data_IF_145224405503
#
_entry.id   IF_145224405503
#
_cell.length_a   1.000
_cell.length_b   1.000
_cell.length_c   1.000
_cell.angle_alpha   90.00
_cell.angle_beta   90.00
_cell.angle_gamma   90.00
#
_symmetry.space_group_name_H-M   'P 1'
#
loop_
_entity.id
_entity.type
_entity.pdbx_description
1 polymer ?
#
# COMPACT_ATOMS: atom_id res chain seq x y z
N UNK A 1 10.26 10.98 -3.94
CA UNK A 1 10.96 11.50 -2.65
C UNK A 1 10.43 10.68 -1.59
N UNK A 2 10.96 10.03 -0.79
CA UNK A 2 11.22 9.66 0.55
C UNK A 2 11.66 10.42 1.00
N UNK A 3 11.25 11.15 2.54
CA UNK A 3 11.67 12.03 3.12
C UNK A 3 11.79 11.29 4.76
N UNK A 4 12.32 10.97 5.21
CA UNK A 4 12.31 10.68 6.80
C UNK A 4 13.02 11.92 7.47
N UNK A 5 12.59 12.13 8.52
CA UNK A 5 12.72 13.24 9.45
C UNK A 5 12.15 12.86 10.93
N UNK A 6 13.75 13.43 12.13
CA UNK A 6 13.37 12.89 13.13
C UNK A 6 13.42 14.65 13.74
N UNK A 7 12.69 15.33 14.21
CA UNK A 7 12.54 16.66 14.86
C UNK A 7 13.31 16.76 16.32
N UNK A 8 13.70 17.63 16.58
CA UNK A 8 14.44 17.65 17.80
C UNK A 8 14.10 19.07 18.18
N UNK A 9 13.67 19.12 19.57
CA UNK A 9 12.94 20.37 20.53
C UNK A 9 13.90 20.87 20.67
N UNK A 10 13.83 22.44 20.87
CA UNK A 10 14.96 23.68 20.80
C UNK A 10 16.49 23.90 20.20
N UNK A 11 15.55 24.73 19.16
CA UNK A 11 16.18 24.59 17.87
C UNK A 11 17.03 26.59 17.78
N UNK A 12 18.13 26.43 17.51
CA UNK A 12 19.05 27.77 16.60
C UNK A 12 18.97 28.04 15.39
N UNK A 13 18.91 29.40 15.00
CA UNK A 13 18.31 29.42 13.64
C UNK A 13 19.07 28.69 12.18
N UNK A 14 20.33 28.09 12.55
CA UNK A 14 20.96 26.72 11.94
C UNK A 14 20.50 25.57 11.67
N UNK A 15 19.03 25.36 13.22
CA UNK A 15 18.90 23.87 13.73
C UNK A 15 17.93 23.99 12.87
N UNK A 16 17.19 25.23 12.79
CA UNK A 16 15.56 25.11 12.13
C UNK A 16 15.82 24.51 10.87
N UNK A 17 16.64 25.02 9.87
CA UNK A 17 16.92 24.20 8.40
C UNK A 17 16.96 22.77 8.64
N UNK A 18 17.15 22.45 9.67
CA UNK A 18 17.62 20.75 10.19
C UNK A 18 16.26 19.88 10.50
N UNK A 19 15.59 20.76 10.47
CA UNK A 19 13.68 20.98 11.07
C UNK A 19 12.96 20.53 10.14
N UNK A 20 13.12 20.88 9.63
CA UNK A 20 12.48 21.10 7.88
C UNK A 20 12.62 19.48 6.86
N UNK A 21 11.18 18.97 6.86
CA UNK A 21 11.72 18.08 5.90
C UNK A 21 11.62 18.48 4.06
N UNK A 22 12.74 17.65 3.82
CA UNK A 22 13.40 18.00 2.25
C UNK A 22 11.98 18.43 1.28
N UNK A 23 11.23 17.99 1.44
CA UNK A 23 10.03 18.11 0.61
C UNK A 23 9.21 19.64 1.09
N UNK A 24 9.41 19.85 2.24
CA UNK A 24 8.82 21.09 2.21
C UNK A 24 9.76 22.43 2.13
N UNK A 25 11.11 22.08 2.41
CA UNK A 25 12.38 22.89 1.90
C UNK A 25 12.09 23.24 0.29
N UNK A 26 12.17 22.17 -0.63
CA UNK A 26 11.87 21.64 -1.68
C UNK A 26 10.56 22.80 -2.04
N UNK A 27 9.65 22.55 -1.88
CA UNK A 27 8.28 23.19 -1.95
C UNK A 27 8.65 24.48 -1.76
N UNK A 28 9.08 25.15 -0.86
CA UNK A 28 9.40 26.78 -0.16
C UNK A 28 10.35 26.88 -1.22
N UNK A 29 11.43 26.67 -1.45
CA UNK A 29 12.33 27.16 -2.36
C UNK A 29 11.83 27.12 -3.93
N UNK A 30 11.19 26.22 -5.03
CA UNK A 30 10.27 26.76 -5.79
C UNK A 30 8.99 27.86 -5.55
N UNK A 31 8.54 27.64 -4.26
CA UNK A 31 7.68 28.84 -4.39
C UNK A 31 8.13 30.35 -3.98
N UNK A 32 9.56 30.11 -3.79
CA UNK A 32 10.40 31.47 -3.42
C UNK A 32 10.89 32.56 -4.99
N UNK A 33 11.13 31.24 -5.89
CA UNK A 33 12.19 31.56 -6.67
C UNK A 33 11.62 30.97 -8.55
N UNK A 34 10.30 30.81 -8.37
CA UNK A 34 9.79 30.49 -9.46
C UNK A 34 8.51 30.93 -9.65
N UNK A 35 7.85 30.97 -10.70
CA UNK A 35 6.41 31.50 -10.93
C UNK A 35 5.24 31.09 -10.89
N UNK A 36 4.28 31.78 -10.63
CA UNK A 36 3.05 30.88 -10.08
C UNK A 36 2.76 29.65 -11.19
N UNK A 37 2.75 29.56 -12.47
CA UNK A 37 2.24 28.64 -13.41
C UNK A 37 3.49 27.52 -13.22
N UNK A 38 5.38 27.95 -13.15
CA UNK A 38 5.94 26.85 -13.08
C UNK A 38 5.60 26.00 -11.70
N UNK A 39 4.99 26.79 -10.49
CA UNK A 39 5.37 26.18 -9.12
C UNK A 39 3.97 25.07 -9.05
N UNK A 40 2.37 25.68 -9.83
CA UNK A 40 1.68 25.20 -10.13
C UNK A 40 1.98 23.70 -11.43
N UNK A 41 2.85 23.99 -12.35
CA UNK A 41 3.40 22.52 -12.89
C UNK A 41 4.12 21.61 -12.33
N UNK A 42 4.97 22.08 -11.33
CA UNK A 42 6.06 21.56 -10.16
C UNK A 42 4.86 20.46 -9.24
N UNK A 43 4.15 21.38 -8.98
CA UNK A 43 2.92 20.28 -7.61
C UNK A 43 2.27 19.41 -8.49
N UNK A 44 1.60 19.59 -9.70
CA UNK A 44 0.74 18.83 -10.07
C UNK A 44 1.56 17.39 -10.38
N UNK A 45 2.73 17.46 -10.48
CA UNK A 45 3.20 15.90 -10.58
C UNK A 45 3.64 15.33 -9.50
N UNK A 46 3.90 16.04 -8.19
CA UNK A 46 4.01 15.97 -7.12
C UNK A 46 3.27 14.96 -6.36
N UNK A 47 3.84 14.06 -5.67
CA UNK A 47 3.17 13.01 -5.02
C UNK A 47 3.60 12.84 -3.49
N UNK A 48 3.31 12.78 -2.55
CA UNK A 48 4.00 12.87 -1.06
C UNK A 48 2.61 11.44 -0.46
N UNK A 49 3.70 10.68 0.29
CA UNK A 49 3.31 10.04 1.31
C UNK A 49 4.29 10.25 2.34
N UNK A 50 3.40 10.65 3.41
CA UNK A 50 3.96 10.99 4.23
C UNK A 50 3.87 9.81 5.59
N UNK A 51 4.43 9.08 6.13
CA UNK A 51 4.59 7.69 7.01
C UNK A 51 3.80 8.06 7.93
N UNK A 52 4.46 9.98 8.63
CA UNK A 52 4.41 10.41 10.00
C UNK A 52 4.29 11.95 9.87
N UNK A 53 3.13 12.53 10.34
CA UNK A 53 3.41 13.93 10.21
C UNK A 53 4.03 14.64 11.85
N UNK A 54 5.11 14.01 12.06
CA UNK A 54 5.84 14.52 13.40
C UNK A 54 6.23 15.72 13.53
N UNK A 55 6.83 16.46 12.79
CA UNK A 55 7.32 17.66 12.54
C UNK A 55 6.35 18.72 12.14
N UNK A 56 5.13 18.79 11.93
CA UNK A 56 3.98 19.66 11.38
C UNK A 56 4.08 20.30 10.32
N UNK A 57 5.27 19.68 9.61
CA UNK A 57 5.62 20.40 8.09
C UNK A 57 4.36 20.13 7.14
N UNK A 58 4.19 18.98 7.14
CA UNK A 58 2.79 18.59 6.13
C UNK A 58 1.78 19.69 6.70
N UNK A 59 1.43 20.33 7.53
CA UNK A 59 0.58 21.40 7.85
C UNK A 59 0.44 22.26 6.98
N UNK A 60 2.21 22.89 7.07
CA UNK A 60 2.15 24.20 5.71
C UNK A 60 1.97 23.77 4.70
N UNK A 61 2.24 22.66 4.22
CA UNK A 61 2.47 21.55 2.73
C UNK A 61 0.98 21.95 2.37
N UNK A 62 0.14 21.73 3.32
CA UNK A 62 -1.38 20.87 3.09
C UNK A 62 -2.05 22.43 2.68
N UNK A 63 -1.87 23.56 3.62
CA UNK A 63 -2.39 24.79 3.69
C UNK A 63 -1.84 25.41 2.40
N UNK A 64 -0.83 25.37 1.84
CA UNK A 64 -0.40 26.13 0.92
C UNK A 64 -0.72 25.73 -0.40
N UNK A 65 -0.70 24.26 -0.59
CA UNK A 65 -1.23 23.28 -1.40
C UNK A 65 -2.15 22.64 -1.88
N UNK A 66 -3.27 23.18 -2.01
CA UNK A 66 -4.52 22.31 -1.93
C UNK A 66 -4.70 21.07 -2.50
N UNK A 67 -4.28 21.07 -3.71
CA UNK A 67 -4.69 20.07 -4.79
C UNK A 67 -3.41 18.98 -4.51
N UNK A 68 -2.20 19.20 -3.61
CA UNK A 68 -1.39 18.29 -3.48
C UNK A 68 -1.99 16.69 -3.38
N UNK A 69 -1.73 16.10 -3.83
CA UNK A 69 -2.00 14.85 -3.60
C UNK A 69 -0.71 13.85 -2.24
N UNK A 70 -1.72 13.54 -1.55
CA UNK A 70 -1.30 13.94 -0.19
C UNK A 70 -1.79 12.42 0.52
N UNK A 71 -0.83 11.23 0.89
CA UNK A 71 -1.26 10.29 1.76
C UNK A 71 -0.22 10.64 3.25
N UNK A 72 -1.23 10.62 3.78
CA UNK A 72 -0.41 10.58 5.79
C UNK A 72 -1.84 9.50 6.35
N UNK A 73 -0.31 8.76 7.08
CA UNK A 73 -1.08 7.98 8.06
C UNK A 73 -1.08 8.65 9.27
N UNK A 74 -2.26 9.20 10.12
CA UNK A 74 -1.97 9.64 11.33
C UNK A 74 -2.14 9.21 12.37
N UNK A 75 -1.53 7.96 12.36
CA UNK A 75 -1.57 7.42 14.07
C UNK A 75 -0.66 8.15 14.83
N UNK A 76 0.42 8.84 14.55
CA UNK A 76 1.46 9.20 15.12
C UNK A 76 1.26 10.15 16.11
N UNK A 77 0.02 10.59 15.93
CA UNK A 77 -0.09 12.34 17.03
C UNK A 77 -0.74 11.98 18.11
N UNK A 78 -1.69 10.90 18.74
CA UNK A 78 -2.24 10.67 19.93
C UNK A 78 -2.24 9.46 20.99
N UNK A 79 -1.67 8.62 20.82
CA UNK A 79 -2.33 7.41 22.07
C UNK A 79 -1.37 6.09 21.42
N UNK A 80 0.19 6.41 21.29
CA UNK A 80 1.44 5.71 21.01
C UNK A 80 1.84 5.06 19.59
N UNK A 81 2.00 6.16 19.00
CA UNK A 81 2.51 5.90 17.51
C UNK A 81 2.39 4.90 16.91
N UNK A 82 3.71 3.85 16.24
CA UNK A 82 3.71 2.81 15.72
C UNK A 82 2.64 2.40 15.34
N UNK A 83 2.00 2.09 16.69
CA UNK A 83 0.98 0.78 16.87
C UNK A 83 -0.24 0.85 15.73
N UNK A 84 -0.74 2.65 15.56
CA UNK A 84 -2.19 2.96 15.12
C UNK A 84 -1.60 2.84 13.05
N UNK A 85 -0.38 3.20 13.30
CA UNK A 85 -0.29 3.96 11.29
C UNK A 85 -0.19 2.38 10.79
N UNK A 86 -1.01 2.54 9.39
CA UNK A 86 -1.04 1.36 8.29
C UNK A 86 0.20 0.91 7.76
N UNK A 87 1.52 1.55 7.82
CA UNK A 87 2.89 1.10 7.52
C UNK A 87 3.17 0.11 8.31
N UNK A 88 2.58 0.05 9.81
CA UNK A 88 2.96 -1.32 10.59
C UNK A 88 2.40 -2.30 10.62
N UNK A 89 1.48 -2.60 9.60
CA UNK A 89 1.45 -3.25 8.68
C UNK A 89 2.20 -4.57 8.14
N UNK A 90 2.88 -3.97 8.23
CA UNK A 90 4.10 -4.89 6.93
C UNK A 90 4.99 -5.55 8.55
N UNK A 91 4.87 -5.10 9.81
CA UNK A 91 5.88 -5.13 10.84
C UNK A 91 5.49 -6.67 11.12
N UNK A 92 6.58 -8.01 11.64
CA UNK A 92 5.96 -8.60 12.53
C UNK A 92 7.17 -8.92 14.06
N UNK A 93 7.29 -7.69 14.48
CA UNK A 93 7.76 -7.39 15.79
C UNK A 93 7.33 -7.58 17.25
N UNK A 94 8.20 -7.62 17.47
CA UNK A 94 7.32 -8.08 19.52
C UNK A 94 6.38 -6.96 20.07
N UNK A 95 6.35 -6.35 19.49
CA UNK A 95 6.21 -4.76 20.55
C UNK A 95 5.23 -4.38 19.76
N UNK A 96 5.22 -4.20 18.39
CA UNK A 96 4.20 -3.18 17.78
C UNK A 96 3.80 -3.70 16.32
N UNK A 97 4.03 -5.12 16.50
CA UNK A 97 3.74 -5.83 15.04
C UNK A 97 3.10 -6.96 14.59
N UNK A 98 2.51 -7.50 16.12
CA UNK A 98 2.44 -8.84 16.13
C UNK A 98 0.42 -8.63 16.15
N UNK A 99 0.26 -8.21 14.60
CA UNK A 99 -1.13 -8.11 14.80
C UNK A 99 -1.73 -9.24 14.16
N UNK A 100 -3.05 -9.91 14.70
CA UNK A 100 -4.08 -11.04 15.13
C UNK A 100 -4.27 -11.18 13.09
N UNK A 101 -4.07 -12.54 12.75
CA UNK A 101 -4.15 -12.78 11.38
C UNK A 101 -3.38 -12.90 10.57
N UNK A 102 -1.90 -11.92 10.93
CA UNK A 102 -0.82 -11.68 9.70
C UNK A 102 -0.22 -13.15 10.24
N UNK A 103 0.39 -13.73 9.26
CA UNK A 103 1.78 -14.42 9.15
C UNK A 103 2.75 -13.94 9.11
N UNK A 104 3.53 -14.85 10.70
CA UNK A 104 4.60 -14.21 10.86
C UNK A 104 5.74 -14.89 10.69
N UNK A 105 5.66 -16.30 9.98
CA UNK A 105 6.44 -17.42 9.76
C UNK A 105 7.56 -16.67 8.58
N UNK A 106 6.67 -16.22 7.53
CA UNK A 106 7.48 -15.90 6.44
C UNK A 106 8.34 -14.11 6.83
N UNK A 107 8.05 -13.47 8.05
CA UNK A 107 8.85 -12.52 8.59
C UNK A 107 9.82 -12.83 9.98
N UNK A 108 10.01 -14.10 10.05
CA UNK A 108 11.10 -13.93 11.29
C UNK A 108 12.34 -14.50 11.01
N UNK A 109 13.17 -14.57 11.82
CA UNK A 109 14.73 -14.78 11.42
C UNK A 109 14.63 -16.20 10.66
N UNK A 110 14.28 -17.50 10.57
CA UNK A 110 14.64 -18.39 10.16
C UNK A 110 14.39 -17.98 8.23
N UNK A 111 13.68 -17.93 8.76
CA UNK A 111 13.12 -17.42 6.90
C UNK A 111 13.94 -16.13 6.68
N UNK A 112 14.07 -15.17 7.39
CA UNK A 112 14.77 -13.98 6.94
C UNK A 112 16.53 -14.41 6.28
N UNK A 113 16.79 -15.34 7.80
CA UNK A 113 18.35 -16.63 7.05
C UNK A 113 18.09 -17.07 5.86
N UNK A 114 17.44 -17.76 5.78
CA UNK A 114 17.31 -18.93 4.60
C UNK A 114 17.27 -17.71 2.95
N UNK A 115 16.28 -16.90 2.98
CA UNK A 115 15.99 -16.31 1.92
C UNK A 115 16.85 -15.31 1.55
N UNK A 116 16.91 -14.14 2.85
CA UNK A 116 17.79 -13.02 2.54
C UNK A 116 18.86 -13.05 2.79
N UNK A 117 19.34 -13.25 4.03
CA UNK A 117 21.20 -13.13 4.84
C UNK A 117 21.78 -14.33 4.35
N UNK A 118 21.29 -15.08 3.53
CA UNK A 118 21.61 -16.14 2.48
C UNK A 118 22.31 -15.80 1.77
N UNK A 119 21.81 -14.64 1.13
CA UNK A 119 21.86 -13.82 -0.45
C UNK A 119 23.09 -12.90 -0.29
N UNK A 120 24.29 -13.37 -0.74
CA UNK A 120 25.93 -12.57 -0.67
C UNK A 120 26.30 -11.60 -0.16
N UNK A 121 27.32 -10.46 -0.23
CA UNK A 121 27.90 -9.97 0.89
C UNK A 121 26.01 -8.33 1.00
N UNK A 122 25.37 -8.40 0.59
CA UNK A 122 23.99 -7.57 0.17
C UNK A 122 23.38 -8.41 1.64
N UNK A 123 23.02 -9.38 1.56
CA UNK A 123 22.17 -10.09 2.43
C UNK A 123 22.37 -10.31 3.73
N UNK A 124 24.07 -10.39 3.79
CA UNK A 124 24.32 -10.39 5.53
C UNK A 124 24.17 -8.93 6.03
N UNK A 125 23.84 -7.88 5.33
CA UNK A 125 23.63 -6.55 5.87
C UNK A 125 22.01 -6.40 6.46
N UNK A 126 21.67 -7.47 5.90
CA UNK A 126 19.89 -7.41 6.40
C UNK A 126 20.08 -7.77 8.03
N UNK A 127 19.35 -6.49 8.92
CA UNK A 127 19.48 -7.33 10.21
C UNK A 127 18.80 -7.97 10.94
N UNK A 128 19.02 -9.05 12.15
CA UNK A 128 18.56 -9.37 12.84
C UNK A 128 16.88 -8.98 13.31
N UNK A 129 15.54 -9.44 13.10
CA UNK A 129 14.32 -8.79 13.70
C UNK A 129 14.60 -8.97 14.95
N UNK A 130 14.68 -7.87 15.67
CA UNK A 130 14.53 -7.91 17.20
C UNK A 130 12.94 -6.92 17.55
N UNK A 131 12.97 -6.22 17.26
CA UNK A 131 11.98 -5.04 17.77
C UNK A 131 11.09 -4.75 16.65
N UNK A 132 11.62 -3.52 15.59
CA UNK A 132 10.79 -3.69 14.50
C UNK A 132 11.82 -3.93 13.56
N UNK A 133 10.97 -4.95 12.09
CA UNK A 133 11.26 -5.56 11.24
C UNK A 133 11.58 -4.42 9.78
N UNK A 134 10.78 -3.86 9.67
CA UNK A 134 10.71 -2.96 8.59
C UNK A 134 8.95 -2.29 9.46
N UNK A 135 9.52 -0.45 8.59
CA UNK A 135 8.88 0.57 8.77
C UNK A 135 8.20 1.72 7.65
N UNK A 136 9.69 1.38 7.16
CA UNK A 136 9.02 3.06 6.11
C UNK A 136 8.86 1.78 5.04
N UNK A 137 9.40 0.87 4.55
CA UNK A 137 9.12 0.36 3.37
C UNK A 137 8.17 -0.29 2.69
N UNK A 138 6.50 0.27 3.60
CA UNK A 138 4.97 0.37 2.57
C UNK A 138 5.11 1.28 1.83
N UNK A 139 5.46 2.72 2.36
CA UNK A 139 5.84 4.14 1.02
C UNK A 139 6.49 3.78 -0.04
N UNK A 140 7.42 3.08 -0.02
CA UNK A 140 8.06 2.52 -1.46
C UNK A 140 6.98 1.34 -1.73
N UNK A 141 7.22 0.25 -1.08
CA UNK A 141 6.17 -0.74 -1.76
C UNK A 141 5.05 -0.22 -2.61
N UNK A 142 3.95 0.84 -1.67
CA UNK A 142 2.93 1.39 -2.37
C UNK A 142 3.14 2.25 -4.16
N UNK A 143 4.97 1.94 -4.46
CA UNK A 143 5.47 2.88 -6.01
C UNK A 143 5.55 1.28 -6.49
N UNK A 144 5.66 0.29 -6.07
CA UNK A 144 6.00 -0.82 -6.97
C UNK A 144 4.67 -1.58 -7.70
N UNK A 145 4.57 -1.33 -9.43
CA UNK A 145 3.74 -1.19 -10.38
C UNK A 145 4.02 -3.20 -10.01
N UNK A 146 2.99 -3.94 -9.49
CA UNK A 146 2.84 -4.88 -9.76
C UNK A 146 1.22 -5.52 -10.05
N UNK A 147 0.45 -4.43 -10.75
CA UNK A 147 -0.71 -4.39 -11.33
C UNK A 147 -1.99 -4.90 -10.11
N UNK A 148 -1.68 -4.66 -9.26
CA UNK A 148 -2.37 -4.77 -7.99
C UNK A 148 -3.31 -3.11 -7.75
N UNK A 149 -2.37 -2.06 -7.38
CA UNK A 149 -3.08 -1.14 -7.34
C UNK A 149 -2.40 -0.27 -8.67
N UNK A 150 -3.10 1.43 -8.35
CA UNK A 150 -2.77 2.50 -9.19
C UNK A 150 -1.92 3.83 -8.57
N UNK A 151 -1.54 4.32 -8.36
CA UNK A 151 -0.49 5.53 -8.20
C UNK A 151 -1.47 6.26 -7.59
N UNK A 152 -2.69 6.72 -8.59
CA UNK A 152 -3.43 7.51 -8.66
C UNK A 152 -4.92 7.76 -7.77
N UNK A 153 -4.82 5.74 -7.54
CA UNK A 153 -6.01 5.52 -6.27
C UNK A 153 -5.13 4.65 -5.43
N UNK A 154 -5.14 5.36 -4.38
CA UNK A 154 -5.01 5.02 -3.36
C UNK A 154 -6.26 3.84 -2.35
N UNK A 155 -6.98 4.10 -3.04
CA UNK A 155 -8.30 3.71 -2.54
C UNK A 155 -8.42 2.35 -2.86
N UNK A 156 -7.69 1.88 -3.77
CA UNK A 156 -7.79 0.81 -5.33
C UNK A 156 -6.58 -0.44 -3.99
N UNK A 157 -5.84 0.00 -2.67
CA UNK A 157 -5.09 -0.62 -2.74
C UNK A 157 -3.53 -1.19 -3.36
N UNK A 158 -2.40 -1.65 -2.55
CA UNK A 158 -1.00 -1.39 -2.75
C UNK A 158 -0.71 -2.60 -2.09
N UNK A 159 0.57 -2.97 -2.10
CA UNK A 159 1.56 -3.73 -0.88
C UNK A 159 2.07 -2.52 0.04
N UNK A 160 1.73 -1.45 -0.48
CA UNK A 160 1.67 -0.33 0.72
C UNK A 160 0.71 0.13 1.63
N UNK A 161 -0.35 -0.66 1.02
CA UNK A 161 -1.65 -0.48 1.88
C UNK A 161 -2.83 0.28 1.04
N UNK A 162 -3.79 0.20 1.73
CA UNK A 162 -5.08 0.94 1.24
C UNK A 162 -5.64 2.31 1.89
N UNK A 163 -6.07 2.86 1.10
CA UNK A 163 -6.03 4.55 1.60
C UNK A 163 -7.26 4.90 1.45
N UNK A 164 -8.17 5.83 2.01
CA UNK A 164 -9.73 5.55 1.69
C UNK A 164 -9.59 7.99 1.68
N UNK A 165 -9.92 8.62 0.79
CA UNK A 165 -10.12 9.91 0.84
C UNK A 165 -11.04 10.90 1.78
N UNK A 166 -10.31 11.09 3.12
CA UNK A 166 -10.61 11.75 3.95
C UNK A 166 -11.34 13.38 4.24
N UNK A 167 -12.34 13.59 4.00
CA UNK A 167 -12.64 15.00 4.11
C UNK A 167 -12.81 15.28 5.02
N UNK A 168 -12.15 16.49 5.55
CA UNK A 168 -12.52 17.15 7.14
C UNK A 168 -13.23 17.52 7.25
N UNK A 169 -13.90 17.02 8.85
CA UNK A 169 -14.80 17.75 9.68
C UNK A 169 -14.17 18.87 10.73
N UNK A 170 -15.37 19.65 11.09
CA UNK A 170 -14.63 20.65 12.12
C UNK A 170 -15.17 20.03 13.54
N UNK A 171 -14.58 18.67 13.73
CA UNK A 171 -14.28 17.87 14.72
C UNK A 171 -13.44 18.14 15.94
N UNK A 172 -13.55 18.04 17.17
CA UNK A 172 -12.99 18.98 18.45
C UNK A 172 -11.87 18.35 18.75
N UNK A 173 -11.11 17.81 18.03
CA UNK A 173 -9.92 16.75 18.78
C UNK A 173 -8.73 16.95 17.83
N UNK A 174 -8.41 18.11 16.29
CA UNK A 174 -7.82 18.63 16.18
C UNK A 174 -7.86 20.21 17.22
N UNK A 175 -6.37 20.30 17.30
CA UNK A 175 -5.99 21.67 17.67
C UNK A 175 -6.54 23.13 16.67
N UNK A 176 -5.89 22.04 15.18
CA UNK A 176 -5.86 23.08 14.05
C UNK A 176 -6.99 21.80 12.98
N UNK A 177 -8.11 21.96 12.80
CA UNK A 177 -9.05 20.97 11.70
C UNK A 177 -8.31 21.22 10.16
N UNK A 178 -7.96 19.92 10.02
CA UNK A 178 -7.47 19.28 8.42
C UNK A 178 -8.64 20.33 7.76
N UNK A 179 -8.48 20.98 6.60
CA UNK A 179 -9.30 21.92 6.05
C UNK A 179 -9.41 21.41 4.16
N UNK A 180 -8.58 20.24 4.04
CA UNK A 180 -8.56 19.58 3.12
C UNK A 180 -8.28 18.07 3.00
N UNK A 181 -9.19 17.74 2.13
CA UNK A 181 -9.10 16.29 1.55
C UNK A 181 -7.18 16.09 2.05
N UNK A 182 -7.30 14.58 2.36
CA UNK A 182 -6.35 13.66 2.52
C UNK A 182 -6.58 12.19 2.40
N UNK A 183 -5.54 11.70 1.38
CA UNK A 183 -6.21 9.88 1.73
C UNK A 183 -5.01 9.68 3.52
N UNK A 184 -6.14 9.03 3.58
CA UNK A 184 -5.75 7.95 4.94
C UNK A 184 -5.64 7.45 4.72
N UNK A 185 -6.07 6.65 6.28
CA UNK A 185 -6.13 4.74 6.53
C UNK A 185 -7.57 4.43 6.45
N UNK A 186 -7.37 3.50 5.78
CA UNK A 186 -8.60 2.63 5.37
C UNK A 186 -8.30 1.00 5.92
N UNK A 187 -9.77 0.67 5.82
CA UNK A 187 -9.60 -0.70 6.36
C UNK A 187 -9.72 -1.75 5.76
N UNK A 188 -9.12 -3.06 5.91
CA UNK A 188 -9.73 -3.95 5.18
C UNK A 188 -10.36 -5.45 6.05
N UNK A 189 -11.31 -6.28 5.50
CA UNK A 189 -11.78 -7.18 6.30
C UNK A 189 -11.13 -8.51 5.45
N UNK A 190 -10.22 -9.09 6.33
CA UNK A 190 -9.04 -10.45 5.68
C UNK A 190 -9.06 -11.76 6.62
N UNK A 191 -9.41 -12.99 5.81
CA UNK A 191 -9.09 -14.10 6.43
C UNK A 191 -7.78 -14.05 6.91
N UNK A 192 -7.35 -14.21 8.21
CA UNK A 192 -6.10 -14.45 8.79
C UNK A 192 -5.83 -15.82 8.76
N UNK A 193 -4.62 -16.12 8.99
CA UNK A 193 -3.92 -16.97 8.70
C UNK A 193 -4.40 -18.40 10.14
N UNK A 194 -5.00 -17.80 11.30
CA UNK A 194 -5.53 -18.10 11.87
C UNK A 194 -6.90 -18.70 12.09
N UNK A 195 -7.43 -18.35 10.52
CA UNK A 195 -8.80 -18.87 10.39
C UNK A 195 -9.93 -18.11 11.13
N UNK A 196 -9.80 -16.65 11.27
CA UNK A 196 -10.66 -15.88 11.70
C UNK A 196 -10.23 -14.57 10.79
N UNK A 197 -11.79 -13.98 10.80
CA UNK A 197 -11.97 -12.36 9.92
C UNK A 197 -11.09 -11.69 10.48
N UNK A 198 -10.65 -10.40 10.14
CA UNK A 198 -9.66 -9.36 11.05
C UNK A 198 -9.75 -8.08 10.10
N UNK A 199 -10.68 -7.19 10.59
CA UNK A 199 -10.85 -5.94 10.10
C UNK A 199 -9.98 -4.89 10.99
N UNK A 200 -8.68 -4.43 9.74
CA UNK A 200 -8.19 -3.24 10.32
C UNK A 200 -7.39 -2.76 9.07
N UNK A 201 -6.77 -1.47 9.37
CA UNK A 201 -6.10 -0.70 8.70
C UNK A 201 -4.69 -1.63 8.07
N UNK A 202 -4.02 -2.46 9.28
CA UNK A 202 -2.86 -3.04 8.77
C UNK A 202 -3.34 -4.32 8.10
N UNK A 203 -4.19 -4.78 7.66
CA UNK A 203 -4.81 -6.02 7.13
C UNK A 203 -4.64 -5.71 5.70
N UNK A 204 -4.77 -4.27 5.25
CA UNK A 204 -4.52 -3.45 3.86
C UNK A 204 -3.20 -3.91 3.39
N UNK A 205 -2.29 -4.19 4.25
CA UNK A 205 -0.48 -4.54 3.69
C UNK A 205 -0.40 -5.74 4.17
N UNK A 206 -0.97 -6.68 5.12
CA UNK A 206 -0.15 -7.82 5.64
C UNK A 206 -1.38 -8.74 4.99
N UNK A 207 -2.10 -8.73 3.83
CA UNK A 207 -2.97 -9.54 3.48
C UNK A 207 -2.25 -10.21 1.82
N UNK A 208 -0.97 -9.05 1.79
CA UNK A 208 0.25 -9.28 0.32
C UNK A 208 1.38 -9.71 1.27
N UNK A 209 1.43 -10.39 2.67
CA UNK A 209 3.03 -10.46 3.13
C UNK A 209 3.63 -11.43 2.22
N UNK A 210 2.74 -12.27 1.85
CA UNK A 210 3.27 -13.30 0.95
C UNK A 210 3.91 -13.17 0.01
N UNK A 211 3.35 -12.45 -1.09
CA UNK A 211 3.66 -12.02 -1.93
C UNK A 211 5.11 -10.99 -2.24
N UNK A 212 4.44 -9.85 -1.04
CA UNK A 212 5.95 -9.00 -1.02
C UNK A 212 7.27 -9.62 -0.39
N UNK A 213 6.93 -10.34 0.19
CA UNK A 213 8.11 -11.37 0.78
C UNK A 213 8.75 -12.56 -0.34
N UNK A 214 8.33 -13.06 -1.08
CA UNK A 214 8.70 -13.70 -2.26
C UNK A 214 9.19 -12.99 -3.38
N UNK A 215 8.67 -11.82 -3.61
CA UNK A 215 9.27 -10.82 -3.97
C UNK A 215 10.83 -10.45 -3.64
N UNK A 216 10.68 -9.82 -2.09
CA UNK A 216 11.70 -9.80 -1.71
C UNK A 216 12.82 -10.48 -2.04
N UNK A 217 12.70 -11.88 -1.63
CA UNK A 217 13.43 -13.18 -1.91
C UNK A 217 14.22 -13.45 -3.16
N UNK A 218 13.43 -12.59 -4.60
CA UNK A 218 13.38 -13.15 -5.87
C UNK A 218 14.61 -12.13 -6.09
N UNK A 219 14.49 -10.70 -5.02
CA UNK A 219 15.74 -9.54 -5.60
C UNK A 219 16.49 -10.13 -4.97
N UNK A 220 16.82 -10.50 -4.10
CA UNK A 220 17.75 -10.69 -3.60
C UNK A 220 18.59 -11.77 -4.60
N UNK A 221 17.69 -12.58 -4.78
CA UNK A 221 18.41 -13.76 -5.37
C UNK A 221 19.05 -13.14 -6.66
N UNK A 222 18.51 -12.22 -7.23
CA UNK A 222 18.93 -11.34 -8.63
C UNK A 222 20.52 -10.57 -8.16
N UNK A 223 20.63 -10.42 -6.86
CA UNK A 223 21.61 -10.16 -6.49
C UNK A 223 23.06 -10.86 -6.65
N UNK A 224 22.80 -12.36 -6.41
CA UNK A 224 23.86 -13.16 -6.32
C UNK A 224 23.84 -14.31 -7.71
N UNK A 225 22.95 -14.22 -8.64
CA UNK A 225 22.68 -15.27 -9.74
C UNK A 225 23.10 -13.90 -11.01
N UNK A 226 23.54 -14.39 -12.23
CA UNK A 226 23.41 -13.57 -13.36
C UNK A 226 22.03 -13.87 -14.36
N UNK A 227 21.62 -13.09 -14.99
CA UNK A 227 20.17 -12.87 -15.34
C UNK A 227 19.65 -14.42 -15.83
N UNK A 228 20.50 -15.06 -16.72
CA UNK A 228 19.81 -16.37 -16.94
C UNK A 228 19.65 -17.41 -16.00
N UNK A 229 20.35 -17.12 -15.13
CA UNK A 229 20.37 -18.11 -13.66
C UNK A 229 18.88 -18.18 -12.77
N UNK A 230 18.87 -16.39 -12.79
CA UNK A 230 17.35 -15.25 -12.03
C UNK A 230 16.00 -16.54 -12.23
N UNK A 231 15.28 -16.45 -11.34
CA UNK A 231 13.90 -16.29 -11.92
C UNK A 231 13.36 -15.07 -11.81
N UNK A 232 12.52 -15.25 -12.84
CA UNK A 232 11.65 -13.73 -13.19
C UNK A 232 10.68 -13.87 -13.20
N UNK A 233 9.64 -12.62 -12.90
CA UNK A 233 8.06 -12.73 -12.47
C UNK A 233 7.41 -12.87 -13.86
N UNK A 234 6.13 -13.90 -13.51
CA UNK A 234 5.34 -13.78 -14.89
C UNK A 234 4.87 -12.31 -15.45
N UNK A 235 4.72 -12.67 -16.97
CA UNK A 235 4.33 -11.14 -17.64
C UNK A 235 3.24 -11.06 -17.63
N UNK A 236 1.77 -10.79 -16.59
CA UNK A 236 0.49 -10.63 -16.83
C UNK A 236 -0.18 -10.35 -18.47
N UNK A 237 -1.28 -10.78 -18.84
CA UNK A 237 -1.77 -10.09 -19.68
C UNK A 237 -3.31 -10.38 -19.99
N UNK A 238 -4.63 -9.61 -20.03
CA UNK A 238 -5.83 -9.80 -19.99
C UNK A 238 -6.33 -10.19 -21.60
N UNK A 239 -6.81 -10.93 -21.37
CA UNK A 239 -7.48 -10.86 -23.10
C UNK A 239 -9.07 -10.77 -23.01
N UNK A 240 -9.52 -9.84 -21.95
CA UNK A 240 -10.50 -9.52 -21.71
C UNK A 240 -10.44 -7.90 -20.89
N UNK A 241 -11.16 -7.00 -21.45
CA UNK A 241 -10.89 -5.23 -20.92
C UNK A 241 -11.22 -5.49 -19.81
N UNK A 242 -10.31 -4.39 -18.85
CA UNK A 242 -9.44 -4.35 -17.60
C UNK A 242 -10.80 -3.59 -17.26
N UNK A 243 -11.75 -2.96 -17.90
CA UNK A 243 -12.46 -1.87 -17.21
C UNK A 243 -14.16 -2.45 -18.08
N UNK A 244 -15.20 -3.09 -17.55
CA UNK A 244 -16.02 -3.68 -17.94
C UNK A 244 -17.52 -2.80 -17.66
N UNK A 245 -18.70 -2.58 -18.03
CA UNK A 245 -19.73 -2.35 -17.32
C UNK A 245 -21.14 -3.43 -17.61
N UNK A 246 -21.90 -3.94 -17.02
CA UNK A 246 -22.78 -5.14 -16.82
C UNK A 246 -23.66 -4.48 -15.65
N UNK A 247 -24.64 -5.19 -16.44
CA UNK A 247 -26.21 -4.94 -15.18
C UNK A 247 -26.05 -6.55 -14.58
N UNK A 248 -26.73 -6.48 -13.36
CA UNK A 248 -27.29 -6.87 -12.83
C UNK A 248 -27.60 -8.83 -13.14
N UNK A 249 -26.90 -9.52 -13.35
CA UNK A 249 -27.53 -11.11 -13.75
C UNK A 249 -26.45 -11.15 -14.93
N UNK A 250 -25.33 -10.23 -15.62
CA UNK A 250 -24.76 -10.27 -16.51
C UNK A 250 -23.88 -11.59 -16.12
N UNK A 251 -23.45 -12.12 -16.83
CA UNK A 251 -21.95 -13.22 -16.84
C UNK A 251 -21.03 -12.74 -17.51
N UNK A 252 -20.03 -12.37 -16.60
CA UNK A 252 -19.02 -11.45 -17.27
C UNK A 252 -17.39 -12.44 -16.86
N UNK A 253 -16.98 -12.72 -18.12
CA UNK A 253 -16.02 -13.45 -18.68
C UNK A 253 -14.51 -12.92 -18.31
N UNK A 254 -13.59 -13.73 -17.75
CA UNK A 254 -12.17 -13.04 -17.03
C UNK A 254 -11.42 -14.54 -18.01
N UNK A 255 -10.33 -13.92 -18.50
CA UNK A 255 -9.23 -14.38 -19.09
C UNK A 255 -7.69 -13.42 -19.38
N UNK A 256 -6.82 -14.41 -18.37
CA UNK A 256 -5.91 -13.85 -18.76
C UNK A 256 -4.81 -14.81 -19.86
N UNK A 257 -5.53 -15.70 -20.48
CA UNK A 257 -4.47 -15.72 -21.93
C UNK A 257 -3.48 -14.66 -22.24
N UNK A 258 -2.26 -15.13 -22.89
CA UNK A 258 -1.80 -14.58 -22.71
C UNK A 258 -0.60 -14.03 -22.06
N UNK A 259 -0.67 -14.11 -21.12
CA UNK A 259 0.25 -14.62 -19.73
C UNK A 259 1.41 -15.60 -19.80
N UNK A 260 2.24 -15.05 -19.74
CA UNK A 260 3.57 -15.53 -19.93
C UNK A 260 4.80 -15.82 -19.24
N UNK A 261 5.50 -16.73 -18.67
CA UNK A 261 6.63 -16.76 -17.73
C UNK A 261 7.97 -16.39 -18.94
N UNK A 262 8.98 -15.76 -18.49
CA UNK A 262 9.89 -15.41 -19.20
C UNK A 262 10.52 -16.85 -19.26
N UNK A 263 10.93 -17.54 -18.73
CA UNK A 263 11.64 -18.67 -17.61
C UNK A 263 11.23 -20.23 -18.62
N UNK A 264 10.06 -19.84 -18.78
CA UNK A 264 9.26 -20.79 -19.31
C UNK A 264 8.45 -22.08 -18.19
N UNK A 265 8.16 -21.38 -16.84
CA UNK A 265 7.87 -21.88 -15.74
C UNK A 265 6.15 -22.09 -15.95
N UNK A 266 5.55 -23.13 -14.95
CA UNK A 266 3.95 -23.35 -15.22
C UNK A 266 3.61 -22.14 -14.44
N UNK A 267 1.81 -21.89 -14.61
CA UNK A 267 1.36 -20.61 -14.66
C UNK A 267 0.65 -21.10 -13.51
N UNK A 268 0.35 -20.44 -12.49
CA UNK A 268 -1.33 -20.85 -11.51
C UNK A 268 -1.56 -19.21 -11.50
N UNK A 269 -3.21 -19.80 -11.55
CA UNK A 269 -3.85 -18.38 -11.79
C UNK A 269 -4.83 -18.02 -10.35
N UNK A 270 -5.07 -17.23 -9.91
CA UNK A 270 -5.80 -16.96 -8.36
C UNK A 270 -6.81 -15.25 -9.29
N UNK A 271 -8.24 -15.86 -9.44
CA UNK A 271 -9.42 -14.97 -9.60
C UNK A 271 -9.61 -14.61 -7.88
N UNK A 272 -9.65 -13.18 -7.94
CA UNK A 272 -10.66 -13.26 -6.50
C UNK A 272 -11.63 -12.13 -6.13
N UNK A 273 -12.82 -11.86 -5.73
CA UNK A 273 -13.34 -10.17 -5.19
C UNK A 273 -12.58 -9.65 -4.08
N UNK A 274 -12.08 -8.72 -4.66
CA UNK A 274 -11.69 -7.64 -3.55
C UNK A 274 -12.27 -6.13 -3.63
N UNK A 275 -13.43 -6.77 -2.13
CA UNK A 275 -14.60 -5.63 -2.12
C UNK A 275 -14.64 -4.26 -1.44
N UNK A 276 -12.87 -4.33 -0.90
CA UNK A 276 -12.94 -3.02 -0.60
C UNK A 276 -12.69 -1.89 -0.89
N UNK A 277 -12.04 -1.61 -1.80
CA UNK A 277 -11.83 -0.98 -3.24
C UNK A 277 -12.99 -0.41 -3.80
N UNK A 278 -14.52 -1.37 -3.60
CA UNK A 278 -15.48 -1.40 -4.58
C UNK A 278 -16.35 -0.30 -3.75
N UNK A 279 -17.32 0.07 -4.72
CA UNK A 279 -18.53 0.67 -4.35
C UNK A 279 -19.62 0.06 -4.47
N UNK A 280 -19.84 -1.11 -4.98
CA UNK A 280 -20.91 -2.29 -5.44
C UNK A 280 -21.43 -3.28 -3.86
N UNK A 281 -22.16 -2.69 -3.07
CA UNK A 281 -22.59 -2.87 -1.70
C UNK A 281 -24.02 -3.84 -2.23
N UNK A 282 -23.34 -5.48 -2.05
CA UNK A 282 -24.66 -6.28 -1.90
C UNK A 282 -24.70 -6.50 -0.43
N UNK A 283 -25.66 -5.98 0.00
CA UNK A 283 -25.93 -5.99 1.84
C UNK A 283 -25.35 -7.98 2.50
N UNK A 284 -25.09 -8.82 1.04
CA UNK A 284 -24.88 -10.05 1.38
C UNK A 284 -23.04 -10.22 1.81
N UNK A 285 -22.17 -9.23 1.06
CA UNK A 285 -20.92 -8.99 1.49
C UNK A 285 -20.56 -9.38 2.94
N UNK A 286 -21.33 -8.75 3.91
CA UNK A 286 -20.75 -9.02 5.35
C UNK A 286 -21.42 -10.42 5.72
N UNK A 287 -22.98 -11.02 5.06
CA UNK A 287 -22.92 -11.90 5.48
C UNK A 287 -23.14 -13.46 4.77
N UNK A 288 -21.78 -13.43 4.54
CA UNK A 288 -21.59 -14.82 4.39
C UNK A 288 -22.03 -15.91 2.39
N UNK A 289 -21.81 -14.77 1.71
CA UNK A 289 -22.06 -15.18 0.15
C UNK A 289 -21.06 -14.70 -0.05
N UNK A 290 -19.85 -14.56 -0.25
CA UNK A 290 -18.80 -14.18 -1.47
C UNK A 290 -18.90 -13.71 -2.71
N UNK A 291 -18.65 -13.02 -3.93
CA UNK A 291 -19.09 -13.59 -5.08
C UNK A 291 -18.52 -14.82 -5.38
N UNK A 292 -18.72 -15.69 -5.97
CA UNK A 292 -18.80 -16.85 -6.22
C UNK A 292 -18.35 -16.51 -7.89
N UNK A 293 -16.65 -16.89 -8.00
CA UNK A 293 -15.92 -16.41 -9.36
C UNK A 293 -15.54 -18.24 -9.60
N UNK A 294 -16.25 -18.65 -11.08
CA UNK A 294 -16.13 -19.98 -10.92
C UNK A 294 -14.62 -20.28 -12.06
N UNK A 295 -13.89 -21.38 -11.93
CA UNK A 295 -12.41 -21.28 -12.37
C UNK A 295 -11.67 -20.47 -12.13
N UNK A 296 -11.72 -19.80 -10.60
CA UNK A 296 -11.45 -18.86 -9.88
C UNK A 296 -9.51 -19.31 -10.27
N UNK A 297 -9.22 -20.47 -10.03
CA UNK A 297 -7.57 -20.74 -10.13
C UNK A 297 -7.01 -21.45 -11.78
N UNK A 298 -7.96 -21.40 -12.13
CA UNK A 298 -7.94 -21.23 -13.94
C UNK A 298 -7.94 -20.35 -14.82
N UNK A 299 -6.81 -20.30 -15.82
CA UNK A 299 -6.64 -19.39 -16.83
C UNK A 299 -7.77 -18.58 -16.91
N UNK A 300 -8.97 -19.10 -17.39
CA UNK A 300 -10.10 -18.80 -17.76
C UNK A 300 -11.35 -18.38 -16.77
N UNK A 301 -12.17 -18.18 -16.61
CA UNK A 301 -13.03 -17.44 -15.34
C UNK A 301 -14.15 -16.93 -15.59
N UNK A 302 -14.93 -16.89 -14.73
CA UNK A 302 -16.12 -16.23 -14.95
C UNK A 302 -17.21 -15.88 -13.59
N UNK A 303 -18.15 -15.22 -13.68
CA UNK A 303 -18.90 -14.78 -12.46
C UNK A 303 -20.12 -14.02 -12.99
N UNK A 304 -21.10 -14.05 -12.08
CA UNK A 304 -22.58 -13.73 -12.29
C UNK A 304 -23.07 -12.63 -11.43
N UNK A 305 -22.85 -11.04 -11.82
CA UNK A 305 -23.19 -9.84 -11.51
C UNK A 305 -24.63 -10.31 -10.86
N UNK A 306 -24.14 -10.12 -8.75
CA UNK A 306 -24.85 -9.96 -7.75
C UNK A 306 -26.41 -9.40 -7.94
N UNK A 307 -27.46 -10.03 -7.98
CA UNK A 307 -29.16 -9.05 -7.93
C UNK A 307 -28.63 -8.48 -6.91
N UNK A 308 -29.34 -7.19 -6.93
CA UNK A 308 -29.98 -6.18 -5.72
C UNK A 308 -28.77 -5.39 -5.09
N UNK A 309 -27.82 -4.79 -5.86
CA UNK A 309 -27.00 -3.84 -5.75
C UNK A 309 -27.58 -3.04 -6.17
N UNK A 310 -26.56 -1.45 -5.93
CA UNK A 310 -27.12 -0.29 -6.00
C UNK A 310 -25.89 -0.06 -7.09
N UNK A 311 -26.26 0.66 -8.14
CA UNK A 311 -24.81 1.23 -9.18
C UNK A 311 -23.50 1.63 -7.85
N UNK A 312 -22.18 0.74 -8.86
CA UNK A 312 -21.00 0.55 -8.20
C UNK A 312 -20.11 -0.19 -9.15
N UNK A 313 -18.73 0.38 -8.70
CA UNK A 313 -17.57 -0.73 -8.94
C UNK A 313 -17.49 -2.32 -7.99
N UNK A 314 -17.18 -2.92 -9.71
CA UNK A 314 -16.52 -4.44 -8.51
C UNK A 314 -14.94 -4.04 -8.71
N UNK A 315 -13.94 -5.17 -8.32
CA UNK A 315 -12.60 -5.01 -8.32
C UNK A 315 -12.58 -6.70 -8.12
N UNK A 316 -11.96 -7.32 -9.46
CA UNK A 316 -11.68 -8.70 -9.44
C UNK A 316 -10.32 -8.65 -9.69
#
# INVERSE_FOLDING_TARGET
>A
MIVNYKGTKNISFPQLFQSFSYTELTLWKVKATRSESELKAFVSKLRVYAISDQDDSCVWIRKTFKDLFYIVSPGFHRLGGYHYATWSGISGDKFHGRFAGADFSIVDNPWLDEHIRSKGELGKQYPYMKFLMEGDSPTFMYLIDNGLGCAEHPDWGSWGGRYELYQPRTERWFIEPETRPIWTDAQDEVMGCDGSWHTSNKATIWRWREAYQNDFAARMDWTVKDYGEANHPPVPALACPAVMTAATGDTIMLSAAGTSDPDGDSLSYSWFYYPEPGTFNVATARTGSPLKIVGHDSRDAYFIVPKGGRLGTMHI
#
